data_IF_695125690442
#
_entry.id   IF_695125690442
#
_cell.length_a   1.000
_cell.length_b   1.000
_cell.length_c   1.000
_cell.angle_alpha   90.00
_cell.angle_beta   90.00
_cell.angle_gamma   90.00
#
_symmetry.space_group_name_H-M   'P 1'
#
loop_
_entity.id
_entity.type
_entity.pdbx_description
1 polymer ?
#
# COMPACT_ATOMS: atom_id res chain seq x y z
N UNK A 1 4.57 3.51 -19.30
CA UNK A 1 4.37 4.47 -18.26
C UNK A 1 2.83 4.52 -17.82
N UNK A 2 2.12 5.55 -18.48
CA UNK A 2 0.89 5.68 -17.71
C UNK A 2 -0.09 4.27 -17.81
N UNK A 3 0.13 3.13 -18.51
CA UNK A 3 -0.29 2.01 -18.58
C UNK A 3 0.21 1.27 -17.01
N UNK A 4 1.10 1.58 -16.23
CA UNK A 4 1.87 0.60 -15.35
C UNK A 4 1.35 1.13 -13.78
N UNK A 5 1.17 2.47 -13.95
CA UNK A 5 0.52 3.01 -12.88
C UNK A 5 -1.16 2.45 -12.44
N UNK A 6 -1.82 2.92 -13.67
CA UNK A 6 -3.20 2.67 -13.81
C UNK A 6 -3.31 0.99 -13.51
N UNK A 7 -2.28 -0.10 -13.57
CA UNK A 7 -2.60 -1.55 -13.42
C UNK A 7 -2.23 -1.26 -12.27
N UNK A 8 -1.50 -1.19 -11.81
CA UNK A 8 -0.89 -1.15 -10.47
C UNK A 8 -2.47 -0.84 -9.17
N UNK A 9 -3.00 0.63 -9.31
CA UNK A 9 -3.94 1.26 -9.04
C UNK A 9 -5.15 0.08 -9.19
N UNK A 10 -5.14 -0.44 -10.38
CA UNK A 10 -6.70 -1.14 -10.29
C UNK A 10 -6.55 -2.62 -9.44
N UNK A 11 -4.80 -2.69 -9.56
CA UNK A 11 -4.74 -4.13 -8.68
C UNK A 11 -4.91 -4.07 -7.00
N UNK A 12 -3.88 -2.77 -7.09
CA UNK A 12 -3.90 -2.42 -5.36
C UNK A 12 -5.66 -2.21 -4.86
N UNK A 13 -6.14 -1.34 -5.48
CA UNK A 13 -7.35 -0.73 -5.05
C UNK A 13 -8.55 -1.35 -5.53
N UNK A 14 -8.70 -2.31 -6.39
CA UNK A 14 -10.05 -2.88 -6.13
C UNK A 14 -9.89 -4.68 -6.27
N UNK A 15 -8.72 -5.19 -7.18
CA UNK A 15 -8.92 -6.36 -7.49
C UNK A 15 -8.42 -7.46 -6.37
N UNK A 16 -7.45 -6.73 -5.14
CA UNK A 16 -6.95 -7.49 -4.17
C UNK A 16 -7.55 -7.21 -2.83
N UNK A 17 -8.39 -5.93 -2.85
CA UNK A 17 -9.73 -5.95 -1.85
C UNK A 17 -11.02 -6.65 -1.94
N UNK A 18 -11.16 -6.70 -3.40
CA UNK A 18 -11.89 -7.77 -4.01
C UNK A 18 -12.09 -9.19 -3.51
N UNK A 19 -10.67 -9.61 -4.44
CA UNK A 19 -10.45 -10.96 -3.86
C UNK A 19 -10.14 -11.49 -3.05
N UNK A 20 -9.75 -10.78 -1.80
CA UNK A 20 -9.98 -10.85 -0.12
C UNK A 20 -11.88 -11.08 0.18
N UNK A 21 -12.42 -10.19 -0.26
CA UNK A 21 -13.72 -11.06 -0.03
C UNK A 21 -14.50 -12.13 -0.16
N UNK A 22 -14.34 -12.03 -1.64
CA UNK A 22 -14.40 -13.09 -2.22
C UNK A 22 -13.79 -14.51 -2.21
N UNK A 23 -12.36 -14.53 -1.53
CA UNK A 23 -11.55 -15.55 -0.89
C UNK A 23 -12.63 -16.33 0.50
N UNK A 24 -13.77 -14.96 0.88
CA UNK A 24 -13.74 -15.09 2.48
C UNK A 24 -15.39 -15.80 1.92
N UNK A 25 -16.10 -15.33 1.45
CA UNK A 25 -17.49 -14.99 1.15
C UNK A 25 -18.02 -16.25 0.08
N UNK A 26 -17.33 -16.96 -0.88
CA UNK A 26 -17.36 -17.55 -2.24
C UNK A 26 -16.68 -18.88 -2.26
N UNK A 27 -17.08 -19.75 -2.86
CA UNK A 27 -16.76 -21.13 -3.32
C UNK A 27 -15.85 -20.75 -4.50
N UNK A 28 -14.71 -21.78 -4.48
CA UNK A 28 -13.62 -21.39 -5.23
C UNK A 28 -14.16 -21.67 -6.64
N UNK A 29 -15.75 -22.49 -7.07
CA UNK A 29 -15.85 -22.36 -8.20
C UNK A 29 -16.86 -21.09 -8.85
N UNK A 30 -17.41 -20.27 -8.13
CA UNK A 30 -17.98 -19.34 -8.26
C UNK A 30 -16.86 -18.17 -8.16
N UNK A 31 -15.91 -18.03 -7.93
CA UNK A 31 -14.73 -17.00 -8.01
C UNK A 31 -14.27 -16.50 -9.23
N UNK A 32 -15.12 -15.07 -9.76
CA UNK A 32 -14.53 -14.33 -11.02
C UNK A 32 -13.53 -13.73 -10.84
N UNK A 33 -12.71 -13.46 -9.19
CA UNK A 33 -11.28 -13.23 -9.59
C UNK A 33 -9.95 -13.82 -10.30
N UNK A 34 -10.39 -15.11 -9.97
CA UNK A 34 -9.74 -15.99 -11.25
C UNK A 34 -8.89 -15.79 -12.31
N UNK A 35 -10.58 -14.93 -13.29
CA UNK A 35 -10.14 -14.56 -14.11
C UNK A 35 -9.87 -13.36 -14.69
N UNK A 36 -9.85 -12.58 -13.83
CA UNK A 36 -9.21 -11.16 -13.49
C UNK A 36 -7.44 -11.38 -13.07
N UNK A 37 -7.26 -12.63 -12.35
CA UNK A 37 -5.76 -12.59 -12.24
C UNK A 37 -5.19 -12.85 -13.08
N UNK A 38 -5.81 -13.71 -14.35
CA UNK A 38 -5.22 -14.60 -15.09
C UNK A 38 -4.92 -13.45 -16.40
N UNK A 39 -5.69 -12.38 -16.59
CA UNK A 39 -5.67 -10.97 -17.37
C UNK A 39 -4.40 -10.29 -16.67
N UNK A 40 -3.85 -10.19 -15.34
CA UNK A 40 -2.66 -9.98 -14.80
C UNK A 40 -1.82 -10.66 -14.79
N UNK A 41 -1.56 -11.66 -15.23
CA UNK A 41 -0.99 -13.10 -15.27
C UNK A 41 0.23 -12.61 -17.14
N UNK A 42 -1.23 -12.64 -18.04
CA UNK A 42 -0.87 -12.17 -19.39
C UNK A 42 0.07 -11.04 -19.46
N UNK A 43 -0.56 -9.69 -18.94
CA UNK A 43 -0.13 -8.51 -18.54
C UNK A 43 1.74 -8.92 -18.34
N UNK A 44 1.59 -9.73 -17.14
CA UNK A 44 3.22 -9.59 -16.55
C UNK A 44 3.84 -10.50 -17.42
N UNK A 45 3.61 -11.43 -18.17
CA UNK A 45 4.40 -12.33 -18.37
C UNK A 45 5.06 -11.10 -20.14
N UNK A 46 3.72 -10.21 -20.66
CA UNK A 46 4.41 -9.45 -21.77
C UNK A 46 5.43 -8.60 -21.12
N UNK A 47 4.82 -7.38 -19.94
CA UNK A 47 5.46 -6.46 -19.99
C UNK A 47 6.68 -6.69 -18.54
N UNK A 48 6.71 -7.69 -18.05
CA UNK A 48 8.15 -7.93 -16.83
C UNK A 48 9.59 -7.88 -17.69
N UNK A 49 9.14 -8.68 -18.78
CA UNK A 49 10.95 -8.59 -19.25
C UNK A 49 10.95 -7.24 -19.59
N UNK A 50 10.59 -6.08 -19.98
CA UNK A 50 10.19 -4.42 -20.33
C UNK A 50 11.31 -4.25 -19.32
N UNK A 51 10.74 -4.46 -17.92
CA UNK A 51 11.05 -3.49 -16.64
C UNK A 51 12.33 -3.96 -15.90
N UNK A 52 12.64 -5.01 -16.84
CA UNK A 52 14.31 -5.26 -16.17
C UNK A 52 15.39 -4.55 -16.92
N UNK A 53 15.22 -3.43 -17.73
CA UNK A 53 15.81 -2.67 -18.68
C UNK A 53 16.31 -1.63 -17.95
N UNK A 54 15.53 -1.30 -17.12
CA UNK A 54 15.42 0.40 -16.28
C UNK A 54 15.86 0.42 -14.86
N UNK A 55 16.56 1.57 -15.02
CA UNK A 55 17.68 1.71 -13.97
C UNK A 55 16.81 1.05 -12.36
N UNK A 56 17.84 0.70 -11.73
CA UNK A 56 17.87 0.12 -10.31
C UNK A 56 16.76 1.16 -9.40
N UNK A 57 17.30 2.29 -9.47
CA UNK A 57 16.59 3.48 -8.83
C UNK A 57 14.94 3.76 -9.25
N UNK A 58 14.83 3.04 -10.71
CA UNK A 58 13.55 3.59 -11.27
C UNK A 58 12.35 2.51 -11.58
N UNK A 59 13.37 1.50 -10.99
CA UNK A 59 12.70 0.23 -11.44
C UNK A 59 11.59 -0.01 -11.11
N UNK A 60 10.36 -0.56 -11.24
CA UNK A 60 9.13 -1.04 -10.49
C UNK A 60 9.33 -2.59 -9.76
N UNK A 61 9.67 -3.30 -10.40
CA UNK A 61 10.71 -4.43 -9.62
C UNK A 61 11.31 -3.80 -8.11
N UNK A 62 10.86 -5.04 -7.60
CA UNK A 62 11.15 -4.92 -6.35
C UNK A 62 12.74 -4.73 -5.45
N UNK A 63 14.02 -5.00 -6.85
CA UNK A 63 15.22 -5.34 -6.45
C UNK A 63 15.71 -3.67 -6.36
N UNK A 64 15.41 -2.62 -6.94
CA UNK A 64 15.14 -1.55 -6.47
C UNK A 64 15.33 -0.66 -4.77
N UNK A 65 14.36 -1.51 -4.01
CA UNK A 65 14.20 -1.43 -2.67
C UNK A 65 15.74 -1.02 -2.21
N UNK A 66 16.64 -1.75 -1.95
CA UNK A 66 17.69 -1.50 -1.57
C UNK A 66 18.33 -0.20 -2.12
N UNK A 67 18.47 0.11 -2.95
CA UNK A 67 18.84 0.99 -3.54
C UNK A 67 17.81 2.21 -2.94
N UNK A 68 16.72 2.17 -2.68
CA UNK A 68 15.59 3.34 -1.84
C UNK A 68 16.57 3.11 -0.33
N UNK A 69 17.06 2.22 0.31
CA UNK A 69 17.08 2.13 1.20
C UNK A 69 18.54 2.64 1.66
N UNK A 70 19.64 2.24 0.49
CA UNK A 70 20.64 3.40 0.29
C UNK A 70 20.60 4.41 0.71
N UNK A 71 20.07 5.11 -0.41
CA UNK A 71 19.40 6.76 -0.35
C UNK A 71 19.22 6.84 1.07
N UNK A 72 18.06 6.73 1.80
CA UNK A 72 17.53 6.64 3.37
C UNK A 72 18.56 6.37 3.98
N UNK A 73 19.88 5.94 3.95
CA UNK A 73 21.06 5.88 5.00
C UNK A 73 22.15 7.30 4.88
N UNK A 74 21.83 7.84 4.17
CA UNK A 74 22.19 9.22 3.24
C UNK A 74 21.84 10.04 4.27
N UNK A 75 20.54 10.05 5.12
CA UNK A 75 20.62 11.57 5.45
C UNK A 75 19.92 10.90 7.08
N UNK A 76 19.80 9.75 7.47
CA UNK A 76 19.45 8.94 9.00
C UNK A 76 19.70 7.41 8.58
N UNK A 77 20.17 6.85 10.00
CA UNK A 77 19.60 5.62 10.69
C UNK A 77 18.65 5.35 10.08
N UNK A 78 18.90 3.52 9.36
CA UNK A 78 17.47 2.89 9.03
C UNK A 78 17.40 1.40 9.40
N UNK A 79 16.02 1.17 10.40
CA UNK A 79 15.66 0.16 10.38
C UNK A 79 15.20 -0.73 8.98
N UNK A 80 16.17 -1.49 8.24
CA UNK A 80 14.86 -2.13 6.80
C UNK A 80 14.50 -3.70 7.60
N UNK A 81 13.07 -3.44 7.79
CA UNK A 81 12.53 -4.48 8.49
C UNK A 81 11.72 -5.19 6.83
N UNK A 82 12.35 -6.38 6.42
CA UNK A 82 11.66 -7.48 5.57
C UNK A 82 11.02 -8.73 6.01
N UNK A 83 10.05 -8.60 5.62
CA UNK A 83 9.03 -9.36 6.23
C UNK A 83 8.62 -10.44 5.06
N UNK A 84 9.04 -12.10 5.19
CA UNK A 84 8.99 -12.99 4.45
C UNK A 84 7.31 -13.35 3.60
N UNK A 85 6.64 -13.11 2.93
CA UNK A 85 5.55 -13.48 2.00
C UNK A 85 4.54 -12.15 2.71
N UNK A 86 4.77 -10.94 2.76
CA UNK A 86 4.20 -9.85 3.32
C UNK A 86 3.89 -9.08 2.22
N UNK A 87 2.47 -9.78 1.69
CA UNK A 87 1.86 -9.35 0.22
C UNK A 87 1.46 -7.95 0.68
N UNK A 88 0.79 -6.77 -0.66
CA UNK A 88 0.38 -5.96 -0.34
C UNK A 88 -0.80 -5.30 0.80
N UNK A 89 -1.65 -6.32 1.02
CA UNK A 89 -3.29 -6.31 1.77
C UNK A 89 -2.69 -6.35 3.02
N UNK A 90 -1.68 -7.27 3.92
CA UNK A 90 -0.92 -7.53 5.00
C UNK A 90 0.09 -6.02 5.14
N UNK A 91 0.59 -5.69 4.67
CA UNK A 91 1.67 -4.83 4.42
C UNK A 91 0.75 -2.90 4.78
N UNK A 92 -0.33 -3.00 4.28
CA UNK A 92 -1.41 -1.64 4.56
C UNK A 92 -1.82 -2.27 6.20
N UNK A 93 -2.11 -4.01 6.54
CA UNK A 93 -2.82 -4.21 8.02
C UNK A 93 -1.58 -3.75 8.78
N UNK A 94 -0.56 -4.22 8.24
CA UNK A 94 0.59 -3.48 9.63
C UNK A 94 0.93 -2.58 9.50
N UNK A 95 0.92 -1.48 8.47
CA UNK A 95 1.11 0.36 8.33
C UNK A 95 -0.51 0.78 9.56
N UNK A 96 -1.23 0.14 9.73
CA UNK A 96 -2.53 0.37 10.39
C UNK A 96 -2.03 0.02 11.73
N UNK A 97 -1.62 -1.12 11.96
CA UNK A 97 -1.22 -1.55 13.60
C UNK A 97 -0.20 -0.64 14.07
N UNK A 98 0.91 -0.12 13.22
CA UNK A 98 2.30 0.62 13.62
C UNK A 98 2.05 2.12 13.85
N UNK A 99 0.93 2.23 13.17
CA UNK A 99 0.16 4.30 13.38
C UNK A 99 -1.01 4.30 13.73
N UNK A 100 -1.27 3.11 14.65
CA UNK A 100 -2.45 3.14 15.66
C UNK A 100 -2.16 4.09 17.00
N UNK A 101 -3.15 4.64 17.03
CA UNK A 101 -2.23 5.37 18.73
C UNK A 101 -1.20 6.54 18.80
N UNK A 102 -0.86 6.82 17.40
CA UNK A 102 0.43 7.67 16.92
C UNK A 102 1.68 7.07 17.01
N UNK A 103 2.14 5.78 17.41
CA UNK A 103 2.79 5.04 17.94
C UNK A 103 3.93 5.27 17.14
N UNK A 104 3.62 5.56 15.50
CA UNK A 104 4.58 6.32 14.63
C UNK A 104 3.73 6.51 13.56
N UNK A 105 4.62 7.63 12.63
CA UNK A 105 3.95 8.86 11.75
C UNK A 105 4.84 8.09 9.94
N UNK A 106 3.61 8.14 9.12
CA UNK A 106 4.22 7.43 7.90
C UNK A 106 5.03 8.92 6.82
N UNK A 107 6.44 8.62 6.92
CA UNK A 107 7.26 9.68 5.67
C UNK A 107 6.36 9.35 4.56
N UNK A 108 6.43 8.50 4.02
CA UNK A 108 6.29 7.52 2.82
C UNK A 108 5.31 6.83 2.99
N UNK A 109 3.88 7.32 2.09
CA UNK A 109 2.82 6.30 1.73
C UNK A 109 3.52 4.55 1.56
N UNK A 110 2.81 3.65 1.32
CA UNK A 110 3.20 2.43 0.85
C UNK A 110 2.95 2.68 -0.86
N UNK A 111 4.00 2.52 -1.38
CA UNK A 111 3.82 2.25 -3.01
C UNK A 111 4.40 0.78 -2.99
N UNK A 112 3.39 0.07 -4.23
CA UNK A 112 3.75 -0.91 -4.78
C UNK A 112 4.04 -1.47 -5.78
N UNK A 113 5.28 -2.32 -5.70
CA UNK A 113 6.66 -2.77 -6.58
C UNK A 113 6.04 -4.50 -6.60
N UNK A 114 6.37 -4.46 -7.71
CA UNK A 114 6.29 -6.04 -8.48
C UNK A 114 7.32 -7.24 -7.66
N UNK A 115 7.31 -7.98 -7.41
CA UNK A 115 7.94 -9.33 -6.82
C UNK A 115 9.35 -9.87 -8.44
N UNK A 116 10.71 -10.26 -8.41
CA UNK A 116 11.16 -10.67 -8.63
C UNK A 116 10.26 -11.96 -9.06
N UNK A 117 10.32 -12.77 -10.55
CA UNK A 117 9.75 -13.90 -10.83
C UNK A 117 11.17 -14.95 -11.01
N UNK A 118 9.95 -15.38 -10.92
CA UNK A 118 9.54 -16.51 -10.20
C UNK A 118 9.45 -15.79 -8.10
N UNK A 119 7.97 -16.15 -7.83
CA UNK A 119 7.79 -14.62 -6.63
C UNK A 119 7.87 -16.09 -5.46
N UNK A 120 9.41 -16.69 -5.69
CA UNK A 120 9.85 -17.66 -4.45
C UNK A 120 10.90 -17.28 -4.14
N UNK A 121 11.45 -16.82 -3.09
CA UNK A 121 12.09 -16.70 -1.87
C UNK A 121 13.42 -16.40 -2.21
N UNK A 122 14.16 -17.75 -2.58
CA UNK A 122 15.06 -17.79 -3.28
C UNK A 122 15.71 -16.96 -4.33
N UNK A 123 15.26 -16.71 -5.38
CA UNK A 123 14.65 -15.85 -6.05
C UNK A 123 14.75 -14.20 -5.84
N UNK A 124 13.59 -13.89 -5.24
CA UNK A 124 12.75 -13.19 -5.08
C UNK A 124 13.38 -11.85 -4.18
N UNK A 125 13.81 -12.54 -2.59
CA UNK A 125 14.72 -11.98 -1.48
C UNK A 125 16.36 -11.70 -2.08
N UNK A 126 17.03 -13.15 -2.85
CA UNK A 126 18.16 -12.68 -3.13
C UNK A 126 18.44 -11.57 -3.99
N UNK A 127 17.73 -10.87 -5.09
CA UNK A 127 17.28 -9.75 -5.92
C UNK A 127 17.01 -8.71 -5.25
N UNK A 128 16.39 -8.61 -4.67
CA UNK A 128 15.98 -7.77 -3.24
C UNK A 128 17.54 -7.21 -2.68
N UNK A 129 18.31 -8.33 -2.02
CA UNK A 129 19.37 -7.58 -1.45
C UNK A 129 20.48 -6.80 -2.52
N UNK A 130 20.81 -8.08 -3.54
CA UNK A 130 21.73 -7.95 -4.17
C UNK A 130 21.82 -6.75 -5.38
N UNK A 131 20.42 -6.34 -5.66
CA UNK A 131 20.04 -5.45 -6.37
C UNK A 131 20.49 -6.26 -8.03
N UNK A 132 20.50 -7.27 -8.07
CA UNK A 132 20.97 -7.63 -9.22
C UNK A 132 19.85 -9.31 -9.91
N UNK A 133 19.25 -9.33 -10.92
CA UNK A 133 18.38 -10.14 -11.72
C UNK A 133 19.12 -11.99 -11.32
N UNK A 134 18.20 -12.92 -11.10
CA UNK A 134 19.13 -14.27 -11.12
C UNK A 134 20.00 -14.91 -12.18
N UNK A 135 19.84 -14.32 -13.26
CA UNK A 135 20.79 -14.67 -14.07
C UNK A 135 22.04 -14.09 -14.13
N UNK A 136 22.24 -13.16 -13.28
CA UNK A 136 23.62 -12.52 -13.05
C UNK A 136 24.53 -13.06 -12.81
N UNK A 137 25.93 -13.49 -13.14
CA UNK A 137 27.26 -14.00 -12.88
C UNK A 137 27.24 -13.22 -11.18
N UNK A 138 27.35 -12.74 -10.91
CA UNK A 138 27.39 -11.61 -9.42
C UNK A 138 26.26 -12.03 -8.51
N UNK A 139 25.24 -12.59 -9.43
CA UNK A 139 24.09 -12.80 -8.35
C UNK A 139 24.41 -14.20 -7.74
N UNK A 140 24.76 -13.97 -5.92
CA UNK A 140 24.53 -14.86 -5.42
C UNK A 140 23.57 -15.91 -4.62
N UNK A 141 23.14 -17.03 -5.42
CA UNK A 141 21.77 -17.74 -5.05
C UNK A 141 22.05 -18.30 -3.39
N UNK A 142 23.37 -18.45 -2.81
CA UNK A 142 23.52 -18.97 -1.38
C UNK A 142 24.08 -18.29 -0.78
N UNK A 143 23.89 -16.97 -0.81
CA UNK A 143 23.94 -16.23 0.08
C UNK A 143 23.40 -14.70 0.43
N UNK A 144 22.35 -14.86 1.18
CA UNK A 144 21.91 -13.24 1.52
C UNK A 144 22.56 -12.16 1.95
N UNK A 145 23.65 -12.67 2.56
CA UNK A 145 24.60 -12.33 3.77
C UNK A 145 25.60 -11.84 3.14
N UNK A 146 26.07 -12.64 2.08
CA UNK A 146 27.25 -11.79 0.77
C UNK A 146 26.34 -11.08 0.24
N UNK A 147 24.78 -11.22 -0.23
CA UNK A 147 24.11 -9.79 -0.94
C UNK A 147 24.58 -8.88 -0.72
N UNK A 148 23.59 -8.64 0.46
CA UNK A 148 23.20 -7.80 1.76
C UNK A 148 25.04 -7.00 2.02
N UNK A 149 25.72 -7.89 2.59
CA UNK A 149 27.11 -7.19 2.92
C UNK A 149 27.73 -6.20 1.60
N UNK A 150 27.58 -6.69 0.44
CA UNK A 150 27.51 -5.54 -0.71
C UNK A 150 27.27 -4.04 -0.18
N UNK A 151 26.41 -4.03 0.14
CA UNK A 151 25.45 -2.69 0.67
C UNK A 151 26.45 -1.96 1.42
N UNK A 152 27.30 -2.42 2.18
CA UNK A 152 28.54 -1.49 3.13
C UNK A 152 28.24 -0.73 4.52
N UNK A 153 26.56 -1.27 4.83
CA UNK A 153 26.31 0.37 5.26
C UNK A 153 25.84 -0.16 6.90
N UNK A 154 25.64 -1.54 6.83
CA UNK A 154 25.26 -2.12 8.40
C UNK A 154 25.45 -3.88 8.55
N UNK A 155 24.35 -3.86 9.35
CA UNK A 155 24.22 -5.66 9.50
C UNK A 155 23.09 -6.15 8.97
N UNK A 156 23.09 -7.69 8.81
CA UNK A 156 21.77 -8.48 8.37
C UNK A 156 21.80 -9.42 9.60
N UNK A 157 20.13 -9.03 10.14
CA UNK A 157 19.35 -9.92 11.32
C UNK A 157 18.52 -10.94 10.98
N UNK A 158 18.63 -12.38 11.23
CA UNK A 158 17.90 -13.12 11.44
C UNK A 158 16.83 -13.50 12.42
N UNK A 159 16.03 -13.65 12.69
CA UNK A 159 15.01 -13.88 13.82
C UNK A 159 15.25 -14.80 15.05
N UNK A 160 16.43 -15.71 14.24
CA UNK A 160 17.85 -16.32 15.54
C UNK A 160 18.48 -15.17 16.13
N UNK A 161 19.04 -14.07 15.65
CA UNK A 161 19.90 -12.76 15.61
C UNK A 161 19.30 -11.80 16.61
N UNK A 162 17.66 -11.64 16.37
CA UNK A 162 17.16 -10.77 17.34
C UNK A 162 18.14 -9.90 18.88
N UNK A 163 18.37 -10.64 19.46
CA UNK A 163 18.90 -10.24 20.89
C UNK A 163 20.46 -9.46 20.27
N UNK A 164 20.83 -9.54 19.00
CA UNK A 164 22.02 -8.61 18.74
C UNK A 164 21.82 -7.70 18.00
N UNK A 165 20.40 -7.80 17.22
CA UNK A 165 20.17 -6.44 16.35
C UNK A 165 19.53 -5.59 17.77
N UNK A 166 18.81 -5.75 18.38
CA UNK A 166 18.61 -5.12 20.00
C UNK A 166 20.13 -4.46 20.42
N UNK A 167 21.03 -5.25 20.71
CA UNK A 167 22.17 -4.63 21.76
C UNK A 167 23.12 -3.62 20.34
N UNK A 168 23.52 -3.51 18.92
CA UNK A 168 23.73 -3.09 18.07
C UNK A 168 22.55 -2.04 17.66
N UNK A 169 21.69 -2.09 17.68
CA UNK A 169 20.41 -0.58 17.68
C UNK A 169 20.90 0.10 19.02
N UNK A 170 20.83 -0.11 20.33
CA UNK A 170 21.19 0.72 21.26
C UNK A 170 22.46 1.12 21.50
N UNK A 171 23.59 0.37 20.67
CA UNK A 171 24.71 0.81 20.75
C UNK A 171 24.99 2.11 19.82
N UNK A 172 24.12 2.27 18.79
CA UNK A 172 24.42 3.46 17.22
C UNK A 172 24.89 2.81 16.52
N UNK A 173 25.56 1.02 16.34
CA UNK A 173 26.70 1.24 15.99
C UNK A 173 26.54 1.06 14.29
N UNK A 174 25.50 0.74 13.34
CA UNK A 174 25.12 1.24 12.55
C UNK A 174 24.78 1.99 11.80
N UNK A 175 24.84 2.13 10.66
CA UNK A 175 24.01 3.18 9.64
C UNK A 175 22.22 2.64 9.06
N UNK A 176 22.47 1.61 9.05
CA UNK A 176 21.59 0.14 8.29
C UNK A 176 21.43 -0.88 9.70
N UNK A 177 20.39 -1.22 9.55
CA UNK A 177 19.81 -2.52 10.82
C UNK A 177 18.95 -3.13 9.51
N UNK A 178 18.91 -4.02 9.16
CA UNK A 178 18.54 -5.43 8.40
C UNK A 178 17.74 -6.09 8.75
N UNK A 179 16.40 -6.24 9.35
CA UNK A 179 15.90 -7.38 10.05
C UNK A 179 15.52 -7.85 8.84
N UNK A 180 15.61 -9.53 8.72
CA UNK A 180 14.54 -10.24 8.24
C UNK A 180 14.15 -11.61 8.73
N UNK A 181 12.69 -11.05 8.72
CA UNK A 181 11.88 -12.14 9.26
C UNK A 181 11.24 -12.91 8.59
N UNK A 182 10.78 -14.37 9.08
CA UNK A 182 10.28 -15.35 8.25
C UNK A 182 9.23 -15.55 9.09
N UNK A 183 8.64 -14.37 10.11
CA UNK A 183 7.47 -15.28 11.08
C UNK A 183 6.51 -15.72 9.83
N UNK A 184 5.67 -14.51 9.32
CA UNK A 184 5.15 -14.13 8.64
C UNK A 184 4.55 -15.40 7.53
N UNK A 185 5.51 -15.37 6.58
CA UNK A 185 5.77 -16.81 5.69
C UNK A 185 5.66 -17.95 6.33
N UNK A 186 6.34 -18.18 7.32
CA UNK A 186 6.38 -19.61 8.14
C UNK A 186 4.64 -20.17 8.62
N UNK A 187 4.39 -19.15 9.11
CA UNK A 187 2.98 -18.83 9.59
C UNK A 187 2.02 -19.26 8.45
N UNK A 188 2.15 -19.18 7.68
CA UNK A 188 1.11 -19.84 6.12
C UNK A 188 1.37 -21.02 5.85
N UNK A 189 2.65 -21.69 5.45
CA UNK A 189 3.76 -22.66 5.41
C UNK A 189 3.08 -23.47 6.12
N UNK A 190 2.64 -23.25 7.65
CA UNK A 190 2.99 -24.37 8.94
C UNK A 190 1.12 -24.65 9.20
N UNK A 191 0.48 -23.57 8.51
CA UNK A 191 -1.45 -23.91 8.43
C UNK A 191 -2.16 -24.60 7.54
N UNK A 192 -3.10 -25.73 8.52
CA UNK A 192 -3.77 -26.13 7.20
C UNK A 192 -5.33 -25.96 7.88
N UNK A 193 -5.60 -24.67 8.43
CA UNK A 193 -6.96 -23.97 8.27
C UNK A 193 -6.80 -22.78 7.94
N UNK A 194 -7.48 -22.61 6.91
CA UNK A 194 -8.05 -21.12 6.28
C UNK A 194 -8.66 -20.19 7.43
N UNK A 195 -9.51 -20.27 7.83
CA UNK A 195 -10.23 -19.36 8.53
C UNK A 195 -9.92 -19.26 9.85
N UNK A 196 -9.15 -20.35 10.44
CA UNK A 196 -8.42 -20.21 11.68
C UNK A 196 -7.02 -19.19 11.26
N UNK A 197 -6.25 -19.26 10.20
CA UNK A 197 -5.40 -18.63 9.86
C UNK A 197 -5.60 -16.96 9.75
N UNK A 198 -6.45 -16.71 9.22
CA UNK A 198 -7.09 -15.58 7.87
C UNK A 198 -7.47 -14.84 9.27
N UNK A 199 -8.00 -15.33 10.15
CA UNK A 199 -9.15 -14.41 11.26
C UNK A 199 -8.65 -14.43 12.66
N UNK A 200 -7.72 -15.13 12.85
CA UNK A 200 -6.66 -15.73 14.18
C UNK A 200 -5.57 -15.03 14.13
N UNK A 201 -5.09 -16.08 13.43
CA UNK A 201 -3.01 -16.48 13.74
C UNK A 201 -2.70 -15.25 12.86
N UNK A 202 -3.09 -14.74 11.50
CA UNK A 202 -2.24 -13.66 10.84
C UNK A 202 -2.95 -12.67 11.36
N UNK A 203 -3.92 -11.98 12.13
CA UNK A 203 -3.69 -10.69 12.82
C UNK A 203 -2.74 -10.77 14.03
N UNK A 204 -2.49 -11.76 14.24
CA UNK A 204 -1.77 -11.91 15.97
C UNK A 204 -0.20 -12.19 15.26
N UNK A 205 -0.33 -12.21 14.44
CA UNK A 205 1.63 -12.44 13.79
C UNK A 205 1.62 -11.19 13.51
N UNK A 206 1.24 -10.16 12.64
CA UNK A 206 0.91 -8.67 12.08
C UNK A 206 1.31 -7.90 13.52
N UNK A 207 0.39 -8.11 14.41
CA UNK A 207 0.91 -7.47 15.76
C UNK A 207 1.87 -7.73 16.49
N UNK A 208 2.28 -9.18 16.39
CA UNK A 208 3.81 -9.35 16.99
C UNK A 208 4.63 -8.99 15.93
N UNK A 209 4.80 -8.73 14.94
CA UNK A 209 5.83 -8.42 14.21
C UNK A 209 6.10 -6.79 14.42
N UNK A 210 4.80 -6.19 14.59
CA UNK A 210 4.44 -4.62 14.68
C UNK A 210 5.05 -4.07 16.34
N UNK A 211 4.55 -5.20 17.40
CA UNK A 211 5.52 -5.20 18.28
C UNK A 211 7.00 -5.19 18.57
N UNK A 212 7.44 -6.23 17.97
CA UNK A 212 8.93 -6.10 17.88
C UNK A 212 9.54 -5.03 17.12
N UNK A 213 8.79 -4.05 16.10
CA UNK A 213 9.12 -3.29 15.34
C UNK A 213 9.42 -1.75 16.46
N UNK A 214 8.26 -2.10 16.73
CA UNK A 214 7.89 -0.58 18.16
C UNK A 214 8.73 -0.85 19.12
N UNK A 215 9.40 -1.79 19.35
CA UNK A 215 10.54 -2.27 20.76
C UNK A 215 12.03 -1.55 19.78
N UNK A 216 12.19 -2.34 18.98
CA UNK A 216 13.37 -1.71 18.00
C UNK A 216 13.77 -0.41 17.92
N UNK A 217 12.68 0.19 17.53
CA UNK A 217 12.33 1.95 17.54
C UNK A 217 12.55 2.25 18.65
N UNK A 218 12.42 1.95 20.05
CA UNK A 218 12.22 2.00 21.38
C UNK A 218 13.35 2.17 22.03
N UNK A 219 14.26 0.90 21.54
CA UNK A 219 15.70 1.03 21.93
C UNK A 219 16.56 1.65 21.41
N UNK A 220 16.19 2.24 20.28
CA UNK A 220 17.13 3.22 19.92
C UNK A 220 17.42 4.31 19.91
N UNK A 221 18.99 4.99 20.73
CA UNK A 221 18.78 5.88 21.82
C UNK A 221 18.11 7.24 21.32
N UNK A 222 17.69 7.57 20.08
CA UNK A 222 17.21 8.84 19.55
C UNK A 222 16.08 8.08 18.16
N UNK A 223 14.82 8.19 19.54
CA UNK A 223 14.10 6.76 17.97
C UNK A 223 13.46 7.80 17.45
N UNK A 224 13.78 9.75 17.29
CA UNK A 224 13.22 10.51 16.18
C UNK A 224 14.03 10.44 14.62
N UNK A 225 15.28 9.78 15.18
CA UNK A 225 16.17 9.81 14.06
C UNK A 225 16.25 8.53 12.99
N UNK A 226 14.86 7.66 13.81
CA UNK A 226 15.44 6.45 13.15
C UNK A 226 14.30 6.35 11.91
N UNK A 227 14.91 6.10 11.05
CA UNK A 227 13.46 5.72 10.00
C UNK A 227 13.05 4.26 9.85
N UNK A 228 12.18 3.71 9.95
CA UNK A 228 11.38 2.45 9.56
C UNK A 228 11.11 2.05 7.81
N UNK A 229 12.02 1.63 7.44
CA UNK A 229 11.53 0.99 6.23
C UNK A 229 11.02 -0.51 6.14
N UNK A 230 10.12 -0.36 5.34
CA UNK A 230 8.93 -1.80 5.39
C UNK A 230 8.96 -2.28 4.46
N UNK A 231 9.25 -3.79 3.69
CA UNK A 231 9.62 -4.37 2.38
C UNK A 231 9.39 -5.52 2.57
N UNK A 232 9.03 -6.27 1.59
CA UNK A 232 8.85 -7.58 1.16
C UNK A 232 9.13 -8.52 0.12
N UNK A 233 9.78 -9.43 0.22
CA UNK A 233 10.51 -10.22 -1.55
C UNK A 233 9.25 -10.48 -2.00
N UNK A 234 7.93 -11.28 -1.51
CA UNK A 234 7.14 -11.67 -2.41
C UNK A 234 5.42 -11.62 -1.69
N UNK A 235 4.20 -11.48 -2.30
CA UNK A 235 3.33 -12.08 -1.20
C UNK A 235 2.68 -13.87 -0.97
N UNK A 236 1.71 -14.00 -0.74
CA UNK A 236 1.36 -15.34 -1.12
C UNK A 236 -0.30 -15.37 -1.70
N UNK A 237 -0.23 -16.41 -1.65
CA UNK A 237 -1.86 -17.15 -2.52
C UNK A 237 -2.90 -17.05 -1.29
N UNK A 238 -4.08 -16.15 -1.67
CA UNK A 238 -5.45 -16.21 -0.47
C UNK A 238 -6.23 -16.86 -0.64
N UNK A 239 -6.50 -17.88 0.33
CA UNK A 239 -7.51 -19.06 0.48
C UNK A 239 -6.38 -20.31 0.20
N UNK A 240 -7.68 -21.10 -0.21
CA UNK A 240 -6.69 -22.48 -0.69
C UNK A 240 -6.67 -23.08 -2.17
N UNK A 241 -5.91 -23.58 -2.20
CA UNK A 241 -5.00 -24.39 -3.88
C UNK A 241 -5.50 -25.42 -3.82
N UNK A 242 -5.64 -25.61 -5.16
CA UNK A 242 -5.74 -27.09 -5.30
C UNK A 242 -4.36 -27.79 -5.79
N UNK A 243 -4.40 -28.69 -5.35
CA UNK A 243 -2.99 -29.52 -5.80
C UNK A 243 -3.53 -29.99 -7.38
N UNK A 244 -2.52 -29.63 -8.12
CA UNK A 244 -2.40 -30.29 -9.52
C UNK A 244 -1.22 -31.35 -9.97
N UNK A 245 -0.92 -32.50 -10.63
CA UNK A 245 -0.20 -32.99 -11.25
C UNK A 245 0.75 -32.64 -11.97
N UNK A 246 1.77 -32.72 -11.22
CA UNK A 246 3.61 -31.98 -12.36
C UNK A 246 3.84 -32.99 -13.58
N UNK A 247 3.89 -32.47 -14.71
CA UNK A 247 4.47 -33.22 -15.83
C UNK A 247 5.56 -33.48 -15.25
N UNK A 248 5.66 -35.26 -16.15
CA UNK A 248 7.32 -35.78 -15.43
C UNK A 248 8.33 -34.73 -16.04
N UNK A 249 8.37 -34.43 -17.22
CA UNK A 249 9.85 -33.99 -17.22
C UNK A 249 10.68 -32.56 -16.73
N UNK A 250 9.56 -32.00 -15.88
CA UNK A 250 10.04 -31.52 -15.25
C UNK A 250 10.42 -31.68 -13.41
N UNK A 251 11.05 -30.84 -12.62
CA UNK A 251 11.36 -30.83 -11.24
C UNK A 251 10.31 -29.90 -10.55
N UNK A 252 9.63 -30.66 -9.81
CA UNK A 252 8.59 -29.33 -8.94
C UNK A 252 9.30 -29.02 -7.71
N UNK A 253 8.61 -27.96 -7.62
CA UNK A 253 9.41 -26.82 -6.15
C UNK A 253 8.08 -26.16 -5.87
N UNK A 254 7.22 -26.08 -5.12
CA UNK A 254 6.04 -25.44 -4.60
C UNK A 254 5.32 -25.14 -5.62
N UNK A 255 4.78 -23.89 -6.40
CA UNK A 255 4.10 -23.37 -7.18
C UNK A 255 4.86 -23.69 -8.49
N UNK A 256 6.40 -23.76 -8.87
CA UNK A 256 7.30 -23.95 -9.73
C UNK A 256 7.71 -25.26 -10.47
N UNK A 257 8.04 -25.20 -11.38
CA UNK A 257 8.66 -26.45 -11.65
C UNK A 257 10.66 -26.46 -12.49
N UNK A 258 11.48 -27.02 -12.33
CA UNK A 258 12.61 -26.28 -13.41
C UNK A 258 12.17 -27.06 -14.85
N UNK A 259 12.47 -26.59 -16.05
CA UNK A 259 12.07 -26.98 -17.05
C UNK A 259 11.11 -26.22 -18.00
N UNK A 260 11.21 -26.67 -18.96
CA UNK A 260 10.15 -26.30 -20.02
C UNK A 260 8.42 -27.17 -19.87
N UNK A 261 7.16 -26.78 -20.56
CA UNK A 261 6.67 -28.24 -20.64
C UNK A 261 5.51 -27.32 -22.00
N UNK A 262 5.12 -28.01 -22.51
CA UNK A 262 3.36 -27.71 -23.53
C UNK A 262 2.36 -27.60 -22.77
N UNK A 263 2.11 -28.46 -21.44
CA UNK A 263 1.14 -28.26 -20.71
C UNK A 263 0.53 -27.34 -20.30
N UNK A 264 -0.79 -26.69 -21.09
CA UNK A 264 -1.56 -25.56 -20.78
C UNK A 264 -1.49 -25.14 -19.53
N UNK A 265 -1.55 -25.95 -18.29
CA UNK A 265 -2.00 -25.55 -17.23
C UNK A 265 -0.61 -24.36 -16.42
N UNK A 266 0.70 -24.24 -17.09
CA UNK A 266 1.92 -24.32 -17.32
C UNK A 266 1.97 -22.67 -18.06
N UNK A 267 2.91 -21.71 -17.40
CA UNK A 267 3.66 -20.66 -18.43
C UNK A 267 4.98 -20.85 -18.00
N UNK A 268 5.80 -20.69 -19.32
CA UNK A 268 7.12 -21.01 -19.32
C UNK A 268 7.70 -19.59 -18.90
N UNK A 269 8.36 -19.29 -18.05
CA UNK A 269 9.51 -18.13 -18.17
C UNK A 269 10.68 -18.43 -18.86
N UNK A 270 11.15 -18.32 -19.78
CA UNK A 270 12.12 -18.42 -20.33
C UNK A 270 13.45 -17.52 -19.87
N UNK A 271 14.40 -18.35 -19.39
CA UNK A 271 15.93 -18.07 -18.83
C UNK A 271 16.22 -16.46 -19.10
N UNK A 272 16.70 -15.96 -20.90
CA UNK A 272 17.06 -15.31 -21.52
C UNK A 272 16.28 -13.95 -21.04
N UNK A 273 14.69 -14.54 -21.56
CA UNK A 273 13.58 -13.41 -21.42
C UNK A 273 13.34 -12.60 -20.30
N UNK A 274 12.75 -13.57 -19.32
CA UNK A 274 12.73 -13.12 -17.78
C UNK A 274 14.09 -12.90 -16.88
N UNK A 275 15.31 -13.03 -17.41
CA UNK A 275 16.58 -12.96 -16.36
C UNK A 275 16.63 -13.85 -15.45
N UNK A 276 16.56 -15.13 -15.93
CA UNK A 276 16.71 -16.41 -14.73
C UNK A 276 17.87 -17.26 -14.89
N UNK A 277 18.50 -17.94 -14.51
CA UNK A 277 19.37 -19.08 -14.29
C UNK A 277 19.09 -20.16 -15.08
N UNK A 278 17.74 -20.68 -15.44
CA UNK A 278 17.38 -21.82 -16.17
C UNK A 278 15.64 -21.43 -16.57
N UNK A 279 15.36 -22.27 -17.70
CA UNK A 279 13.94 -22.32 -17.79
C UNK A 279 12.86 -22.78 -16.43
N UNK A 280 11.72 -21.74 -16.14
CA UNK A 280 11.23 -22.01 -15.45
C UNK A 280 9.98 -22.10 -15.12
N UNK A 281 9.22 -23.30 -14.92
CA UNK A 281 7.47 -23.71 -15.87
C UNK A 281 6.50 -23.08 -14.36
N UNK A 282 5.54 -22.38 -14.76
CA UNK A 282 5.12 -22.01 -13.48
C UNK A 282 3.72 -22.26 -13.29
N UNK A 283 2.85 -22.55 -12.94
CA UNK A 283 1.11 -23.08 -12.47
C UNK A 283 0.14 -21.15 -12.75
N UNK A 284 0.09 -21.90 -14.03
CA UNK A 284 -0.92 -20.65 -14.22
C UNK A 284 -1.85 -19.88 -13.79
N UNK A 285 -2.41 -20.88 -13.13
CA UNK A 285 -3.90 -20.45 -11.71
C UNK A 285 -3.39 -20.35 -10.53
N UNK A 286 -4.35 -19.77 -9.71
CA UNK A 286 -4.20 -20.07 -8.41
C UNK A 286 -3.78 -21.76 -7.69
N UNK A 287 -3.84 -22.83 -8.41
CA UNK A 287 -3.35 -24.17 -7.93
C UNK A 287 -1.01 -24.30 -7.90
N UNK A 288 -1.54 -25.32 -7.09
CA UNK A 288 0.21 -25.63 -6.50
C UNK A 288 0.54 -27.06 -6.95
N UNK A 289 1.43 -27.16 -6.97
CA UNK A 289 2.36 -28.40 -7.51
C UNK A 289 2.45 -29.37 -6.06
N UNK A 290 3.11 -28.92 -5.20
CA UNK A 290 3.16 -29.43 -3.92
C UNK A 290 3.22 -28.24 -2.48
N UNK A 291 3.23 -28.76 -1.59
CA UNK A 291 3.41 -27.92 -0.17
C UNK A 291 4.11 -28.85 0.77
N UNK A 292 4.22 -27.90 2.02
CA UNK A 292 4.39 -28.11 2.79
C UNK A 292 3.69 -28.78 4.10
N UNK A 293 2.91 -28.37 4.35
CA UNK A 293 1.64 -28.74 4.43
C UNK A 293 0.37 -28.76 3.53
N UNK A 294 -0.57 -29.80 4.03
CA UNK A 294 -1.93 -30.05 3.23
C UNK A 294 -3.26 -29.90 4.73
N UNK A 295 -3.99 -28.92 4.41
CA UNK A 295 -5.60 -29.43 4.96
C UNK A 295 -5.80 -30.86 5.06
N UNK A 296 -7.02 -31.33 5.66
CA UNK A 296 -7.99 -32.69 5.49
C UNK A 296 -8.13 -33.20 4.46
N UNK A 297 -8.41 -32.15 3.53
CA UNK A 297 -9.19 -32.43 2.05
C UNK A 297 -8.11 -32.17 0.90
N UNK A 298 -6.42 -32.46 1.48
CA UNK A 298 -5.33 -32.25 0.17
C UNK A 298 -5.36 -31.11 -0.33
N UNK A 299 -5.59 -29.92 0.22
CA UNK A 299 -5.55 -28.42 -0.56
C UNK A 299 -4.69 -28.13 0.52
N UNK A 300 -3.98 -26.66 -0.23
CA UNK A 300 -2.63 -26.24 -0.09
C UNK A 300 -2.94 -24.67 0.63
N UNK A 301 -2.39 -24.42 1.45
CA UNK A 301 -2.28 -23.04 1.95
C UNK A 301 -1.08 -21.97 1.85
N UNK A 302 -0.58 -20.88 1.64
CA UNK A 302 0.54 -20.37 1.83
C UNK A 302 1.27 -20.64 1.11
N UNK A 303 0.86 -21.03 -0.31
CA UNK A 303 1.99 -20.80 -1.11
C UNK A 303 2.10 -19.69 -2.07
N UNK A 304 3.81 -19.55 -2.79
CA UNK A 304 3.85 -18.80 -3.46
C UNK A 304 4.74 -19.17 -4.51
N UNK A 305 5.30 -18.66 -5.37
CA UNK A 305 6.41 -18.81 -6.56
C UNK A 305 5.56 -18.35 -7.89
N UNK A 306 4.45 -18.25 -8.03
CA UNK A 306 3.50 -18.18 -9.13
C UNK A 306 3.93 -17.15 -9.66
N UNK A 307 2.61 -16.21 -10.43
CA UNK A 307 2.41 -15.07 -10.72
C UNK A 307 1.18 -13.74 -10.49
N UNK A 308 0.61 -14.83 -9.43
CA UNK A 308 -0.94 -14.04 -9.06
C UNK A 308 -0.51 -12.92 -8.38
N UNK A 309 -1.25 -12.01 -8.80
CA UNK A 309 -1.46 -10.43 -7.95
C UNK A 309 -1.17 -10.50 -6.45
N UNK A 310 -1.76 -11.29 -5.71
CA UNK A 310 -1.23 -11.64 -4.41
C UNK A 310 -0.05 -11.92 -4.00
N UNK A 311 0.90 -12.91 -4.99
CA UNK A 311 2.01 -12.89 -4.55
C UNK A 311 3.02 -12.38 -5.58
N UNK A 312 2.75 -11.52 -6.47
CA UNK A 312 3.88 -10.21 -7.17
C UNK A 312 3.79 -8.63 -6.79
N UNK A 313 2.15 -8.25 -6.16
CA UNK A 313 2.42 -7.24 -5.69
C UNK A 313 2.53 -7.15 -3.97
N UNK A 314 3.63 -6.59 -4.10
CA UNK A 314 4.18 -6.27 -2.65
C UNK A 314 4.49 -4.88 -2.31
N UNK A 315 4.21 -4.38 -0.99
CA UNK A 315 4.24 -3.04 -0.81
C UNK A 315 5.98 -2.60 -0.26
N UNK A 316 6.15 -1.06 -0.30
CA UNK A 316 7.62 -0.93 -0.02
C UNK A 316 7.34 0.58 1.13
N UNK A 317 7.33 0.98 2.35
CA UNK A 317 7.16 2.35 2.63
C UNK A 317 7.57 2.63 3.77
N UNK A 318 7.58 3.80 4.31
CA UNK A 318 8.68 4.45 5.22
C UNK A 318 8.34 5.08 6.57
N UNK A 319 8.40 4.77 7.71
CA UNK A 319 7.97 5.13 8.86
C UNK A 319 9.26 5.96 9.59
N UNK A 320 7.96 6.94 10.47
CA UNK A 320 9.18 7.93 11.64
C UNK A 320 8.43 7.85 12.83
N UNK A 321 8.97 8.12 13.67
CA UNK A 321 8.85 7.99 15.27
C UNK A 321 7.66 9.68 15.02
N UNK A 322 8.06 10.22 14.82
CA UNK A 322 7.24 12.18 14.84
C UNK A 322 7.57 12.03 13.68
N UNK A 323 6.79 13.26 12.92
CA UNK A 323 6.87 13.87 11.63
C UNK A 323 6.32 15.13 11.98
N UNK A 324 7.14 16.46 11.15
CA UNK A 324 6.37 17.63 11.33
C UNK A 324 5.66 17.54 9.88
N UNK A 325 4.17 17.77 10.47
CA UNK A 325 3.20 18.10 9.10
C UNK A 325 3.15 19.61 8.64
N UNK A 326 3.09 19.70 7.00
CA UNK A 326 2.96 20.99 6.93
C UNK A 326 1.07 21.51 6.90
N UNK A 327 0.87 22.53 7.33
CA UNK A 327 -0.67 23.08 7.65
C UNK A 327 -1.51 22.36 6.35
N UNK A 328 -2.49 22.30 6.16
CA UNK A 328 -3.57 21.71 5.26
C UNK A 328 -4.25 23.32 5.03
N UNK A 329 -4.17 23.56 3.43
CA UNK A 329 -4.86 25.23 3.50
C UNK A 329 -6.34 24.43 2.70
N UNK A 330 -7.41 24.74 3.62
CA UNK A 330 -8.78 24.46 2.28
C UNK A 330 -9.62 25.74 2.30
N UNK A 331 -10.07 26.11 1.14
CA UNK A 331 -10.74 27.57 0.81
C UNK A 331 -12.19 26.76 0.50
N UNK A 332 -13.34 27.56 0.55
CA UNK A 332 -14.54 27.07 -0.24
C UNK A 332 -15.14 28.77 -0.67
N UNK A 333 -15.49 28.78 -1.67
CA UNK A 333 -15.92 29.90 -2.53
C UNK A 333 -16.94 29.61 -3.14
N UNK A 334 -18.40 30.14 -3.40
CA UNK A 334 -19.57 29.81 -3.65
C UNK A 334 -20.32 31.09 -4.78
N UNK A 335 -21.86 30.16 -5.40
CA UNK A 335 -22.54 31.18 -5.76
C UNK A 335 -23.70 30.69 -5.79
N UNK A 336 -24.96 30.95 -5.39
CA UNK A 336 -25.99 30.18 -5.18
C UNK A 336 -27.27 31.37 -5.28
N UNK A 337 -28.31 31.53 -5.52
CA UNK A 337 -29.52 31.84 -5.12
C UNK A 337 -30.27 31.81 -3.84
N UNK A 338 -30.70 32.20 -2.94
CA UNK A 338 -31.40 32.15 -1.58
C UNK A 338 -32.64 30.92 -2.23
N UNK A 339 -32.97 30.00 -1.41
CA UNK A 339 -33.48 29.02 -1.30
C UNK A 339 -33.59 28.26 -2.51
N UNK A 340 -32.51 28.09 -3.24
CA UNK A 340 -32.32 27.26 -4.58
C UNK A 340 -30.89 26.87 -4.39
N UNK A 341 -30.78 25.57 -5.31
CA UNK A 341 -29.58 24.79 -5.47
C UNK A 341 -28.67 25.78 -5.91
N UNK A 342 -27.27 26.02 -5.12
CA UNK A 342 -26.24 26.61 -5.48
C UNK A 342 -25.22 25.56 -5.85
N UNK A 343 -23.74 26.50 -5.93
CA UNK A 343 -22.51 25.57 -6.45
C UNK A 343 -21.26 26.31 -4.92
N UNK A 344 -20.70 25.42 -4.46
CA UNK A 344 -19.27 25.28 -4.11
C UNK A 344 -17.97 25.00 -4.38
N UNK A 345 -17.24 25.89 -4.80
CA UNK A 345 -16.04 25.18 -5.42
C UNK A 345 -14.99 25.23 -4.32
N UNK A 346 -14.38 24.07 -3.83
CA UNK A 346 -13.27 23.77 -2.64
C UNK A 346 -12.19 23.36 -3.16
N UNK A 347 -10.88 24.44 -2.53
CA UNK A 347 -9.65 24.10 -3.11
C UNK A 347 -9.13 23.36 -1.79
N UNK A 348 -8.57 22.31 -1.78
CA UNK A 348 -7.39 22.19 -0.90
C UNK A 348 -5.77 21.42 -1.28
N UNK A 349 -5.17 22.36 -0.48
CA UNK A 349 -3.57 22.28 -0.79
C UNK A 349 -2.98 21.62 0.10
N UNK A 350 -2.34 20.21 -0.35
CA UNK A 350 -1.69 19.41 0.54
C UNK A 350 -0.42 19.38 0.22
N UNK A 351 0.56 20.34 0.85
CA UNK A 351 1.82 20.25 0.85
C UNK A 351 2.75 19.53 1.60
N UNK A 352 1.96 18.29 1.83
CA UNK A 352 2.52 17.03 2.80
C UNK A 352 3.23 16.18 1.65
N UNK A 353 3.95 15.30 1.68
CA UNK A 353 4.41 14.35 0.92
C UNK A 353 3.89 12.66 1.56
N UNK A 354 2.36 13.05 1.72
CA UNK A 354 1.75 11.70 1.69
C UNK A 354 0.48 12.32 1.25
N UNK A 355 -0.32 11.57 0.56
CA UNK A 355 -2.10 11.85 -0.34
C UNK A 355 -2.65 12.11 0.98
N UNK A 356 -3.56 12.97 1.00
CA UNK A 356 -4.79 13.13 2.05
C UNK A 356 -6.01 12.32 1.51
N UNK A 357 -6.82 11.10 2.98
CA UNK A 357 -7.83 10.61 2.50
C UNK A 357 -8.71 10.72 3.46
N UNK A 358 -9.82 9.96 3.21
CA UNK A 358 -10.62 9.83 4.32
C UNK A 358 -11.31 11.29 4.34
N UNK A 359 -11.58 11.92 3.81
CA UNK A 359 -12.28 13.42 3.51
C UNK A 359 -13.70 13.65 4.01
N UNK A 360 -14.15 14.47 5.71
CA UNK A 360 -15.27 15.08 5.47
C UNK A 360 -15.09 16.56 6.02
N UNK A 361 -15.69 17.06 5.06
CA UNK A 361 -16.26 18.49 5.25
C UNK A 361 -17.35 19.16 6.30
N UNK A 362 -17.24 19.82 7.01
CA UNK A 362 -18.60 20.54 7.72
C UNK A 362 -18.00 22.11 7.26
N UNK A 363 -19.13 22.66 7.18
CA UNK A 363 -19.44 23.89 6.61
C UNK A 363 -20.87 24.43 7.48
N UNK A 364 -20.14 25.51 8.54
CA UNK A 364 -21.63 26.08 9.72
C UNK A 364 -22.45 26.71 8.87
N UNK A 365 -22.54 27.18 7.83
CA UNK A 365 -23.25 28.04 7.27
C UNK A 365 -24.11 27.19 6.39
N UNK A 366 -23.80 26.04 6.43
CA UNK A 366 -24.28 25.54 5.07
C UNK A 366 -25.28 23.89 5.54
N UNK A 367 -26.37 23.91 5.88
CA UNK A 367 -27.28 22.32 6.76
C UNK A 367 -26.64 21.72 6.17
N UNK A 368 -26.77 21.29 4.88
CA UNK A 368 -26.16 20.22 3.96
C UNK A 368 -25.03 20.03 4.26
N UNK A 369 -24.45 20.35 5.40
CA UNK A 369 -22.23 20.36 5.74
C UNK A 369 -22.66 20.09 7.21
N UNK A 370 -23.45 19.98 7.82
CA UNK A 370 -23.81 19.93 9.56
C UNK A 370 -23.30 18.42 10.25
N UNK A 371 -23.95 17.69 9.34
CA UNK A 371 -23.25 16.40 9.96
C UNK A 371 -22.15 15.53 9.32
N UNK A 372 -20.48 16.41 8.63
CA UNK A 372 -19.42 15.81 8.36
C UNK A 372 -19.81 15.49 6.96
N UNK A 373 -19.98 16.38 5.67
CA UNK A 373 -20.30 15.49 4.42
C UNK A 373 -18.81 14.80 3.59
N UNK A 374 -19.32 13.30 3.36
CA UNK A 374 -18.05 12.89 3.24
C UNK A 374 -17.54 13.01 1.44
N UNK A 375 -16.51 13.47 1.29
CA UNK A 375 -15.69 14.04 -0.14
C UNK A 375 -15.01 12.60 -0.71
N UNK A 376 -15.64 11.91 -1.70
CA UNK A 376 -14.82 10.75 -2.29
C UNK A 376 -14.11 11.20 -3.09
N UNK A 377 -13.03 11.84 -2.64
CA UNK A 377 -11.33 12.34 -3.40
C UNK A 377 -10.65 11.85 -2.25
N UNK A 378 -9.42 11.69 -3.08
CA UNK A 378 -7.83 11.35 -2.50
C UNK A 378 -7.76 13.18 -2.79
N UNK A 379 -6.13 13.89 -2.02
CA UNK A 379 -6.28 14.93 -2.27
C UNK A 379 -4.32 14.01 -2.23
N UNK A 380 -4.06 14.31 -3.84
CA UNK A 380 -2.34 13.78 -3.70
C UNK A 380 -1.77 14.47 -2.71
N UNK A 381 -0.09 13.71 -2.62
CA UNK A 381 0.54 14.15 -2.35
C UNK A 381 1.30 15.59 -3.15
N UNK A 382 1.54 16.73 -2.31
CA UNK A 382 2.48 17.99 -2.65
C UNK A 382 1.42 18.56 -4.44
N UNK A 383 0.46 18.21 -4.21
CA UNK A 383 -0.58 19.01 -4.81
C UNK A 383 -1.59 19.98 -3.82
N UNK A 384 -2.08 20.69 -4.96
CA UNK A 384 -3.39 21.57 -4.88
C UNK A 384 -4.34 21.21 -5.79
N UNK A 385 -5.77 20.85 -5.01
CA UNK A 385 -6.94 20.12 -5.94
C UNK A 385 -7.85 21.23 -6.03
N UNK A 386 -8.71 21.47 -7.08
CA UNK A 386 -9.91 22.27 -6.52
C UNK A 386 -10.88 21.02 -7.54
N UNK A 387 -12.23 21.47 -7.06
CA UNK A 387 -13.34 20.64 -7.40
C UNK A 387 -15.04 21.32 -6.86
N UNK A 388 -15.82 21.38 -7.31
CA UNK A 388 -16.97 21.78 -7.13
C UNK A 388 -17.95 20.61 -6.30
N UNK A 389 -18.81 21.02 -5.41
CA UNK A 389 -20.09 20.51 -4.69
C UNK A 389 -21.12 21.19 -4.76
N UNK A 390 -21.95 20.70 -5.11
CA UNK A 390 -23.87 21.35 -5.10
C UNK A 390 -24.24 21.19 -3.77
N UNK A 391 -24.70 22.24 -3.53
CA UNK A 391 -25.66 22.76 -2.39
C UNK A 391 -27.08 22.49 -2.61
N UNK A 392 -27.70 21.96 -1.95
CA UNK A 392 -28.88 21.65 -2.31
C UNK A 392 -29.94 22.85 -1.72
N UNK A 393 -29.40 23.52 -1.13
CA UNK A 393 -30.19 24.92 -0.85
C UNK A 393 -29.30 25.86 -0.44
N UNK A 394 -29.39 27.36 -1.14
CA UNK A 394 -28.65 28.20 -0.86
C UNK A 394 -28.95 29.17 0.60
N UNK A 395 -28.27 29.55 1.37
CA UNK A 395 -29.18 30.17 2.91
C UNK A 395 -29.36 31.21 2.07
N UNK A 396 -30.50 31.93 3.20
CA UNK A 396 -30.76 33.40 3.27
C UNK A 396 -30.08 34.26 4.03
N UNK A 397 -29.81 35.71 3.49
CA UNK A 397 -28.51 36.37 4.18
C UNK A 397 -30.14 36.96 5.13
N UNK A 398 -29.33 37.99 6.27
CA UNK A 398 -30.45 38.33 6.95
C UNK A 398 -30.71 40.30 6.50
N UNK A 399 -31.81 40.17 6.55
CA UNK A 399 -32.74 41.80 6.01
C UNK A 399 -31.73 42.47 6.38
N UNK A 400 -30.67 42.53 7.29
CA UNK A 400 -29.62 43.41 7.90
C UNK A 400 -28.13 44.07 7.14
N UNK A 401 -27.92 42.66 6.32
CA UNK A 401 -27.13 42.38 5.44
C UNK A 401 -26.81 43.51 4.42
N UNK A 402 -25.56 44.46 4.75
CA UNK A 402 -25.21 45.24 3.36
C UNK A 402 -24.45 44.46 2.17
N UNK A 403 -24.50 43.61 2.24
CA UNK A 403 -23.42 42.47 1.97
C UNK A 403 -23.92 41.23 1.00
N UNK A 404 -23.83 41.01 -0.07
CA UNK A 404 -24.51 40.08 -1.14
C UNK A 404 -23.49 38.84 -1.12
N UNK A 405 -22.58 38.80 0.67
CA UNK A 405 -21.60 37.00 0.82
C UNK A 405 -21.86 37.24 2.07
N UNK A 406 -21.86 35.60 2.10
CA UNK A 406 -22.33 34.83 3.92
C UNK A 406 -20.21 34.20 3.70
N UNK A 407 -19.51 34.61 4.74
CA UNK A 407 -18.36 34.20 4.99
C UNK A 407 -18.88 32.41 5.92
N UNK A 408 -17.97 31.66 5.41
CA UNK A 408 -18.39 30.35 5.75
C UNK A 408 -17.08 30.17 6.30
N UNK A 409 -17.44 29.50 7.29
CA UNK A 409 -16.43 28.66 8.60
C UNK A 409 -16.91 27.18 9.05
N UNK A 410 -15.72 26.49 8.83
CA UNK A 410 -15.85 25.28 9.35
C UNK A 410 -14.26 24.72 8.83
N UNK A 411 -14.51 22.74 9.02
CA UNK A 411 -13.44 21.97 9.52
C UNK A 411 -13.29 20.83 8.10
N UNK A 412 -12.13 20.54 7.67
CA UNK A 412 -12.34 19.40 6.85
C UNK A 412 -11.11 18.58 7.94
N UNK A 413 -11.97 17.60 7.98
CA UNK A 413 -11.18 16.55 8.78
C UNK A 413 -10.83 15.18 8.01
N UNK A 414 -9.47 15.31 7.87
CA UNK A 414 -8.93 14.25 6.98
C UNK A 414 -8.02 12.73 7.59
N UNK A 415 -7.12 12.05 6.70
CA UNK A 415 -6.55 11.26 7.42
C UNK A 415 -5.09 11.24 6.20
N UNK A 416 -3.55 11.36 6.51
CA UNK A 416 -2.55 11.42 6.02
C UNK A 416 -2.85 10.16 5.50
N UNK A 417 -1.88 9.35 4.47
CA UNK A 417 -2.16 8.29 4.32
C UNK A 417 -2.82 7.16 4.39
N UNK A 418 -3.88 7.56 4.60
CA UNK A 418 -4.67 6.77 5.44
C UNK A 418 -5.23 6.20 6.75
N UNK A 419 -4.03 7.03 7.30
CA UNK A 419 -3.88 6.56 9.06
C UNK A 419 -4.04 7.65 10.01
N UNK A 420 -3.13 8.32 9.87
CA UNK A 420 -3.22 9.57 10.78
C UNK A 420 -4.20 10.53 10.81
N UNK A 421 -4.88 10.83 11.71
CA UNK A 421 -6.37 11.71 11.46
C UNK A 421 -5.64 13.26 11.97
N UNK A 422 -6.46 13.83 11.14
CA UNK A 422 -5.77 15.60 11.59
C UNK A 422 -7.29 16.47 10.86
N UNK A 423 -7.07 17.65 10.89
CA UNK A 423 -8.04 18.49 10.63
C UNK A 423 -7.12 19.84 10.41
N UNK A 424 -7.54 20.53 9.34
CA UNK A 424 -7.52 22.02 8.77
C UNK A 424 -8.90 22.68 8.91
N UNK A 425 -9.11 23.81 9.46
CA UNK A 425 -10.06 25.21 9.34
C UNK A 425 -10.31 25.72 7.96
N UNK A 426 -11.38 26.18 7.44
CA UNK A 426 -11.74 26.51 6.37
C UNK A 426 -10.77 28.04 6.47
N UNK A 427 -9.91 28.82 5.62
CA UNK A 427 -9.68 29.85 5.24
C UNK A 427 -10.38 30.82 6.00
N UNK A 428 -10.08 32.51 6.44
CA UNK A 428 -11.17 33.42 6.69
C UNK A 428 -11.52 34.09 5.47
N UNK A 429 -10.92 33.94 3.94
CA UNK A 429 -11.47 34.30 2.90
C UNK A 429 -12.38 33.06 1.81
N UNK A 430 -13.01 32.61 2.88
CA UNK A 430 -13.99 31.50 2.21
C UNK A 430 -15.70 31.71 2.72
N UNK A 431 -16.21 32.22 1.64
CA UNK A 431 -17.05 32.99 1.39
C UNK A 431 -18.22 32.44 0.14
N UNK A 432 -19.59 32.20 0.54
CA UNK A 432 -20.24 32.32 -0.35
C UNK A 432 -21.13 33.54 -0.85
N UNK A 433 -21.53 33.87 -2.41
CA UNK A 433 -22.10 35.06 -3.30
C UNK A 433 -23.58 34.01 -2.81
N UNK A 434 -24.83 35.17 -2.28
CA UNK A 434 -26.11 34.70 -2.68
C UNK A 434 -26.89 36.05 -3.39
N UNK A 435 -27.36 35.46 -4.43
CA UNK A 435 -28.43 36.42 -4.92
C UNK A 435 -29.81 36.04 -4.35
N UNK A 436 -30.25 37.50 -3.54
CA UNK A 436 -31.48 37.28 -3.02
C UNK A 436 -32.36 38.78 -3.42
N UNK A 437 -33.77 38.69 -3.47
CA UNK A 437 -34.05 39.60 -3.77
C UNK A 437 -34.51 40.31 -2.35
N UNK A 438 -34.27 41.55 -2.02
CA UNK A 438 -34.19 42.43 -1.18
C UNK A 438 -35.86 43.28 -1.28
N UNK A 439 -36.76 42.79 -0.77
CA UNK A 439 -37.73 43.71 -0.12
C UNK A 439 -37.53 44.75 0.68
N UNK A 440 -37.36 45.69 0.37
CA UNK A 440 -36.58 46.98 0.81
C UNK A 440 -38.08 47.15 1.60
N UNK A 441 -37.58 47.06 3.36
CA UNK A 441 -38.25 47.91 4.32
C UNK A 441 -38.55 48.95 3.92
N UNK A 442 -40.09 49.82 3.52
CA UNK A 442 -40.75 50.76 2.87
C UNK A 442 -41.59 50.10 2.17
N UNK A 443 -41.98 49.01 1.24
CA UNK A 443 -43.38 48.63 0.98
C UNK A 443 -44.65 48.82 1.59
N UNK A 444 -44.87 50.26 1.88
CA UNK A 444 -46.25 50.52 2.69
C UNK A 444 -47.22 50.27 1.37
N UNK A 445 -48.10 49.21 1.86
CA UNK A 445 -49.13 48.75 0.69
C UNK A 445 -50.34 49.84 1.25
N UNK A 446 -49.99 50.63 2.10
CA UNK A 446 -50.95 51.95 2.29
C UNK A 446 -50.63 53.04 1.31
N UNK A 447 -49.57 52.90 0.87
CA UNK A 447 -49.03 54.39 -0.12
C UNK A 447 -50.02 53.84 -1.63
N UNK A 448 -50.81 52.20 -1.77
CA UNK A 448 -51.43 52.24 -3.05
C UNK A 448 -52.81 52.05 -2.73
N UNK A 449 -53.65 51.69 -1.51
CA UNK A 449 -55.04 51.65 -1.60
C UNK A 449 -55.13 53.18 -1.28
#
# INVERSE_FOLDING_TARGET
MLDLVNLLIVFTQSYLPYRRWEVIHQSLESRTSERIADSFVEWMLEYYPLMKVDSVEHSYLNYSVASLVRNLCQSSPVLWVVVDGLGWLDHQELLSILTQNRQLAVEKDIEPRFSILPTKTEYAKGSLYSQLLPNSSAWEKDSIKKAFAKMGLGEHYTDSRIHRLRKDLNKRKHQLYCWDTTQFDELHHNSTDWQHLYNIKRPHTLELIAREILSFVQEYPNPEELRVAIASDHGQILGTSEKITCPPELEPQGRIAKGKTTDPRFVVLECERYGLPHDISIVRSSASISSFSYNPDKKILGSHGGLFPEEVVVGFSILKKTIQRTPVIISCHGKGEAGKPGNIEITIDNSNTVPLTDLYLYIKELPSFDTKKPIEKTIPANQRVTFQLTIPKTPELSLTCECDRLSLSGELTFKFAGHEISSANLTPDSQIAITQMFISQGFDINEFL
#
